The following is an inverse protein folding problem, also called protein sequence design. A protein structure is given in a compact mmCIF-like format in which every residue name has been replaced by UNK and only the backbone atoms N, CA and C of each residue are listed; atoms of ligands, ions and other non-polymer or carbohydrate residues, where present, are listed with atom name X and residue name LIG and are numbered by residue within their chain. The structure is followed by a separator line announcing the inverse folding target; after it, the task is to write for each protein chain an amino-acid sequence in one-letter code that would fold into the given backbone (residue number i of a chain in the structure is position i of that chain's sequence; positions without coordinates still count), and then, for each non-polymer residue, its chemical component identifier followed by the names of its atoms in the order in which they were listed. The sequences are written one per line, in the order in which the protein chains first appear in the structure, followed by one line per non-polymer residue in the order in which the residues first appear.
data_IF_819296761558
#
_entry.id   IF_819296761558
#
_cell.length_a   1.000
_cell.length_b   1.000
_cell.length_c   1.000
_cell.angle_alpha   90.00
_cell.angle_beta   90.00
_cell.angle_gamma   90.00
#
_symmetry.space_group_name_H-M   'P 1'
#
loop_
_entity.id
_entity.type
_entity.pdbx_description
1 polymer ?
#
# COMPACT_ATOMS: atom_id res chain seq x y z
N UNK A 1 -11.02 18.91 14.61
CA UNK A 1 -11.81 17.70 15.04
C UNK A 1 -11.49 16.72 13.99
N UNK A 2 -10.38 15.95 13.39
CA UNK A 2 -10.24 15.26 12.67
C UNK A 2 -10.98 13.82 12.33
N UNK A 3 -12.13 13.41 13.12
CA UNK A 3 -13.02 12.04 13.34
C UNK A 3 -13.61 12.46 12.26
N UNK A 4 -12.53 11.90 10.72
CA UNK A 4 -13.47 11.17 9.57
C UNK A 4 -13.12 10.03 9.85
N UNK A 5 -14.05 8.84 10.72
CA UNK A 5 -14.43 8.20 10.73
C UNK A 5 -15.59 7.56 10.23
N UNK A 6 -15.81 7.28 9.02
CA UNK A 6 -17.01 6.29 8.54
C UNK A 6 -16.65 6.33 6.80
N UNK A 7 -16.08 5.95 6.50
CA UNK A 7 -15.96 4.87 5.29
C UNK A 7 -15.46 3.55 5.94
N UNK A 8 -16.13 2.59 6.33
CA UNK A 8 -16.21 1.11 6.93
C UNK A 8 -15.61 0.72 5.52
N UNK A 9 -16.03 1.18 4.32
CA UNK A 9 -15.34 0.73 3.16
C UNK A 9 -14.29 1.21 2.71
N UNK A 10 -13.12 1.73 3.23
CA UNK A 10 -11.78 2.03 3.04
C UNK A 10 -10.70 1.03 3.67
N UNK A 11 -9.42 0.76 2.87
CA UNK A 11 -8.55 0.09 3.63
C UNK A 11 -7.38 0.83 2.95
N UNK A 12 -6.38 0.79 4.55
CA UNK A 12 -5.39 1.42 4.30
C UNK A 12 -4.39 0.84 4.37
N UNK A 13 -3.40 1.14 3.19
CA UNK A 13 -2.31 0.68 2.69
C UNK A 13 -1.21 1.33 2.81
N UNK A 14 0.03 0.95 3.79
CA UNK A 14 1.03 1.45 3.82
C UNK A 14 2.08 0.94 2.90
N UNK A 15 3.19 1.65 2.58
CA UNK A 15 4.36 1.38 1.10
C UNK A 15 5.29 0.29 2.04
N UNK A 16 5.02 0.02 3.27
CA UNK A 16 6.40 -1.04 4.13
C UNK A 16 5.44 -2.17 3.99
N UNK A 17 4.07 -2.34 3.90
CA UNK A 17 3.26 -3.62 3.55
C UNK A 17 3.72 -4.36 2.58
N UNK A 18 4.55 -3.79 1.47
CA UNK A 18 4.63 -4.21 0.41
C UNK A 18 6.22 -4.80 0.11
N UNK A 19 7.40 -3.51 0.85
CA UNK A 19 8.52 -3.67 0.62
C UNK A 19 9.11 -4.68 1.09
N UNK A 20 9.81 -5.42 0.27
CA UNK A 20 10.63 -6.38 0.51
C UNK A 20 11.81 -6.05 1.19
N UNK A 21 12.80 -4.87 1.56
CA UNK A 21 13.78 -4.20 2.23
C UNK A 21 12.97 -4.44 3.46
N UNK A 22 12.07 -4.34 3.63
CA UNK A 22 11.45 -4.76 5.35
C UNK A 22 11.06 -6.17 6.18
N UNK A 23 11.80 -6.06 7.11
CA UNK A 23 11.05 -7.42 7.94
C UNK A 23 9.66 -7.09 8.36
N UNK A 24 9.19 -8.92 8.61
CA UNK A 24 8.19 -9.16 8.77
C UNK A 24 7.87 -8.37 10.06
N UNK A 25 8.91 -7.91 10.99
CA UNK A 25 8.40 -7.30 12.40
C UNK A 25 8.70 -5.87 12.14
N UNK A 26 9.36 -5.12 10.93
CA UNK A 26 8.97 -4.04 10.60
C UNK A 26 7.49 -3.41 9.88
N UNK A 27 6.76 -4.58 9.58
CA UNK A 27 5.20 -4.31 9.15
C UNK A 27 5.40 -5.28 7.55
N UNK A 28 6.69 -5.81 7.03
CA UNK A 28 6.02 -6.32 5.81
C UNK A 28 4.81 -8.13 6.37
N UNK A 29 3.47 -7.62 5.13
CA UNK A 29 2.40 -8.46 5.18
C UNK A 29 2.96 -9.63 4.34
N UNK A 30 3.42 -9.35 2.65
CA UNK A 30 3.65 -10.21 2.27
C UNK A 30 5.15 -11.08 1.81
N UNK A 31 4.97 -12.13 1.57
CA UNK A 31 6.64 -13.32 1.64
C UNK A 31 7.02 -12.49 0.38
N UNK A 32 8.41 -12.58 0.86
CA UNK A 32 9.36 -12.27 -0.39
C UNK A 32 9.18 -11.94 -1.90
N UNK A 33 8.93 -13.47 -2.39
CA UNK A 33 8.99 -13.45 -3.71
C UNK A 33 7.47 -12.46 -4.21
N UNK A 34 6.60 -11.87 -3.30
CA UNK A 34 5.39 -10.92 -3.61
C UNK A 34 5.88 -10.06 -3.43
N UNK A 35 6.96 -9.56 -2.68
CA UNK A 35 7.14 -7.96 -1.99
C UNK A 35 7.82 -7.64 -3.28
N UNK A 36 7.92 -6.00 -3.41
CA UNK A 36 8.40 -5.19 -4.28
C UNK A 36 9.11 -4.70 -3.35
N UNK A 37 10.82 -4.35 -4.06
CA UNK A 37 11.76 -3.82 -3.77
C UNK A 37 11.44 -2.54 -3.58
N UNK A 38 11.83 -1.40 -2.47
CA UNK A 38 11.14 0.18 -2.18
C UNK A 38 10.00 0.36 -3.33
N UNK A 39 8.40 -0.03 -2.97
CA UNK A 39 7.60 0.58 -2.94
C UNK A 39 7.51 2.29 -3.76
N UNK A 40 6.74 2.79 -4.74
CA UNK A 40 6.59 4.47 -4.58
C UNK A 40 5.30 4.47 -4.26
N UNK A 41 4.76 5.46 -3.73
CA UNK A 41 3.49 6.03 -3.43
C UNK A 41 2.81 5.93 -4.94
N UNK A 42 3.33 6.31 -5.80
CA UNK A 42 2.48 6.06 -7.40
C UNK A 42 2.13 5.26 -7.83
N UNK A 43 3.38 3.97 -7.76
CA UNK A 43 3.19 2.81 -8.04
C UNK A 43 2.24 1.48 -7.53
N UNK A 44 1.88 1.92 -6.58
CA UNK A 44 0.89 1.67 -4.83
C UNK A 44 -0.64 2.16 -6.12
N UNK A 45 -0.88 3.81 -5.95
CA UNK A 45 -1.69 4.54 -6.47
C UNK A 45 -2.19 3.81 -7.65
N UNK A 46 -1.34 3.47 -8.58
CA UNK A 46 -1.46 3.56 -10.02
C UNK A 46 -2.16 1.89 -10.26
N UNK A 47 -1.36 0.86 -9.37
CA UNK A 47 -2.15 -0.29 -9.26
C UNK A 47 -3.57 -0.17 -8.46
N UNK A 48 -3.37 0.19 -7.92
CA UNK A 48 -4.71 0.51 -7.02
C UNK A 48 -6.19 1.13 -8.17
N UNK A 49 -5.55 1.94 -8.99
CA UNK A 49 -6.44 2.39 -9.97
C UNK A 49 -6.91 1.74 -11.05
N UNK A 50 -5.50 1.08 -11.29
CA UNK A 50 -6.42 -0.10 -12.47
C UNK A 50 -6.78 -1.37 -12.06
N UNK A 51 -6.61 -1.74 -10.51
CA UNK A 51 -7.73 -2.63 -9.82
C UNK A 51 -9.12 -1.93 -9.70
N UNK A 52 -9.51 -0.70 -9.94
CA UNK A 52 -10.85 0.29 -9.84
C UNK A 52 -11.12 -0.12 -8.01
N UNK A 53 -10.27 0.46 -7.54
CA UNK A 53 -9.80 0.57 -6.11
C UNK A 53 -10.19 1.93 -5.39
N UNK A 54 -10.28 3.10 -6.30
CA UNK A 54 -10.31 4.49 -5.45
C UNK A 54 -9.20 4.75 -4.65
N UNK A 55 -7.80 4.68 -5.51
CA UNK A 55 -7.33 5.33 -4.33
C UNK A 55 -7.10 6.65 -4.14
N UNK A 56 -6.75 6.95 -2.68
CA UNK A 56 -6.67 7.97 -2.19
C UNK A 56 -5.40 8.31 -1.71
N UNK A 57 -4.30 9.05 -2.13
CA UNK A 57 -2.97 9.28 -1.72
C UNK A 57 -3.08 10.25 -0.63
N UNK A 58 -2.76 10.33 0.48
CA UNK A 58 -1.94 11.11 1.11
C UNK A 58 -0.32 11.10 1.78
N UNK A 59 0.00 12.12 1.06
CA UNK A 59 1.39 12.43 1.35
C UNK A 59 2.02 12.47 2.77
N UNK A 60 1.27 13.34 3.33
CA UNK A 60 0.96 13.92 4.90
C UNK A 60 1.38 13.37 5.85
N UNK A 61 1.24 11.84 5.71
CA UNK A 61 0.99 11.02 6.67
C UNK A 61 2.03 10.47 6.55
N UNK A 62 2.92 10.56 7.89
CA UNK A 62 4.34 9.39 8.13
C UNK A 62 3.57 8.59 9.10
N UNK A 63 4.54 7.15 8.61
CA UNK A 63 4.10 5.82 9.25
C UNK A 63 4.72 6.15 10.73
N UNK A 64 3.45 5.58 11.49
CA UNK A 64 3.93 5.82 12.96
C UNK A 64 4.97 4.92 13.69
N UNK A 65 5.91 3.94 13.14
CA UNK A 65 7.28 3.33 13.35
C UNK A 65 8.10 4.05 12.62
N UNK A 66 8.35 4.61 11.76
CA UNK A 66 9.16 5.43 11.16
C UNK A 66 8.74 6.85 10.86
N UNK A 67 8.32 7.64 12.02
CA UNK A 67 7.24 9.05 11.49
C UNK A 67 8.84 9.75 11.24
N UNK A 68 10.09 9.62 11.38
CA UNK A 68 10.90 10.55 10.63
C UNK A 68 10.93 10.46 8.83
N UNK A 69 10.27 9.02 8.70
CA UNK A 69 10.11 8.97 7.18
C UNK A 69 8.54 9.46 6.70
N UNK A 70 8.44 10.82 5.58
CA UNK A 70 7.39 11.11 4.94
C UNK A 70 6.99 9.85 3.78
N UNK A 71 6.82 8.72 3.96
CA UNK A 71 6.41 7.65 3.22
C UNK A 71 4.92 7.78 2.70
N UNK A 72 3.94 8.90 3.27
CA UNK A 72 2.91 8.67 3.03
C UNK A 72 1.58 7.29 3.02
N UNK A 73 0.85 7.57 2.75
CA UNK A 73 -0.19 6.11 2.73
C UNK A 73 -1.44 6.06 1.60
N UNK A 74 -1.56 5.41 1.13
CA UNK A 74 -2.89 5.27 0.13
C UNK A 74 -3.88 4.79 0.74
N UNK A 75 -4.93 4.92 0.63
CA UNK A 75 -6.50 4.55 0.88
C UNK A 75 -6.70 4.19 -0.26
N UNK A 76 -7.87 2.68 -0.19
CA UNK A 76 -8.28 1.99 -0.91
C UNK A 76 -9.66 1.23 -0.41
N UNK A 77 -10.26 1.37 -1.64
CA UNK A 77 -11.47 0.42 -1.48
C UNK A 77 -11.61 -0.65 -1.00
N UNK A 78 -12.17 -0.76 -0.20
CA UNK A 78 -12.33 -2.56 0.96
C UNK A 78 -13.48 -3.36 0.13
N UNK A 79 -12.70 -4.04 -1.20
CA UNK A 79 -13.51 -5.25 -2.07
C UNK A 79 -12.97 -6.15 -1.09
N UNK A 80 -12.07 -6.66 -0.20
CA UNK A 80 -11.93 -8.01 0.54
C UNK A 80 -10.65 -8.15 1.51
N UNK A 81 -10.25 -8.67 1.88
CA UNK A 81 -9.06 -8.76 3.18
C UNK A 81 -8.02 -7.89 2.72
N UNK A 82 -7.63 -6.91 3.94
CA UNK A 82 -6.42 -6.46 3.25
C UNK A 82 -5.18 -7.54 2.87
N UNK A 83 -5.27 -8.33 3.41
CA UNK A 83 -3.89 -9.48 2.68
C UNK A 83 -3.57 -9.34 1.14
N UNK A 84 -4.99 -9.87 0.68
CA UNK A 84 -5.41 -9.94 -0.38
C UNK A 84 -5.42 -8.63 -1.77
N UNK A 85 -6.40 -7.59 -0.67
CA UNK A 85 -6.10 -6.78 -2.11
C UNK A 85 -4.33 -6.08 -1.92
N UNK A 86 -3.55 -6.11 -0.58
CA UNK A 86 -2.16 -5.91 -0.85
C UNK A 86 -1.44 -7.13 -1.64
N UNK A 87 -1.69 -8.16 -1.70
CA UNK A 87 -1.01 -9.00 -2.47
C UNK A 87 -1.57 -8.31 -3.92
N UNK A 88 -2.81 -8.15 -4.45
CA UNK A 88 -3.55 -7.88 -5.82
C UNK A 88 -2.47 -6.63 -6.04
N UNK A 89 -2.67 -5.64 -5.17
CA UNK A 89 -1.43 -4.33 -5.56
C UNK A 89 -0.18 -4.81 -5.96
N UNK A 90 0.38 -5.87 -5.07
CA UNK A 90 2.22 -5.69 -5.21
C UNK A 90 2.03 -6.79 -6.60
N UNK A 91 0.96 -8.10 -7.09
CA UNK A 91 1.42 -8.79 -8.07
C UNK A 91 1.01 -7.89 -9.68
N UNK A 92 0.05 -6.68 -9.05
CA UNK A 92 -0.15 -5.75 -10.23
C UNK A 92 1.45 -4.75 -10.75
N UNK A 93 1.97 -4.15 -9.69
CA UNK A 93 3.25 -3.72 -9.62
C UNK A 93 4.73 -3.97 -10.26
N UNK A 94 4.51 -5.74 -9.72
CA UNK A 94 5.10 -6.41 -10.31
C UNK A 94 5.01 -6.47 -12.03
N UNK A 95 4.07 -6.86 -12.40
CA UNK A 95 3.64 -7.27 -14.16
C UNK A 95 3.94 -5.61 -14.47
N UNK A 96 3.88 -4.78 -14.09
CA UNK A 96 4.34 -3.20 -14.36
C UNK A 96 5.56 -3.03 -14.87
N UNK A 97 6.41 -3.94 -13.50
CA UNK A 97 7.89 -3.78 -13.37
C UNK A 97 8.66 -4.65 -14.22
N UNK A 98 7.65 -5.69 -15.07
CA UNK A 98 8.15 -6.82 -15.39
C UNK A 98 8.20 -7.02 -16.92
N UNK A 99 7.61 -6.22 -17.36
CA UNK A 99 6.89 -5.64 -19.03
C UNK A 99 8.11 -4.74 -19.26
N UNK A 100 9.19 -4.19 -18.77
CA UNK A 100 9.95 -2.98 -18.96
C UNK A 100 11.57 -3.63 -19.60
#
# INVERSE_FOLDING_TARGET
MDIMLKDKNKLIIWPVYLDATKSRAEGRILPMKESIKSPTLKEIEKAAAELNLGPVVETDKAYPKSWWTTGGRVLVDKKGPKSITVKQIAQRINKTRGQK
#
